data_IF_940576565356
#
_entry.id   IF_940576565356
#
_cell.length_a   1.000
_cell.length_b   1.000
_cell.length_c   1.000
_cell.angle_alpha   90.00
_cell.angle_beta   90.00
_cell.angle_gamma   90.00
#
_symmetry.space_group_name_H-M   'P 1'
#
loop_
_entity.id
_entity.type
_entity.pdbx_description
1 polymer ?
#
# COMPACT_ATOMS: atom_id res chain seq x y z
N UNK A 1 11.88 21.56 -8.14
CA UNK A 1 10.92 20.51 -8.38
C UNK A 1 10.16 19.98 -7.42
N UNK A 2 9.58 19.72 -7.97
CA UNK A 2 8.86 19.25 -6.85
C UNK A 2 8.59 17.44 -6.33
N UNK A 3 9.50 17.25 -5.34
CA UNK A 3 9.38 15.60 -4.93
C UNK A 3 8.07 15.65 -4.51
N UNK A 4 7.86 14.79 -5.81
CA UNK A 4 7.22 13.09 -5.86
C UNK A 4 6.71 12.53 -4.37
N UNK A 5 5.75 12.61 -3.44
CA UNK A 5 5.69 11.82 -2.32
C UNK A 5 5.92 10.13 -2.38
N UNK A 6 5.50 9.79 -3.76
CA UNK A 6 5.83 8.51 -3.93
C UNK A 6 6.69 8.49 -5.23
N UNK A 7 7.29 7.60 -5.25
CA UNK A 7 8.80 7.02 -6.22
C UNK A 7 7.13 6.14 -7.17
N UNK A 8 7.74 6.74 -8.59
CA UNK A 8 7.36 6.16 -10.18
C UNK A 8 7.18 3.98 -9.76
N UNK A 9 8.04 3.55 -9.17
CA UNK A 9 7.87 2.32 -8.53
C UNK A 9 6.94 1.77 -7.38
N UNK A 10 7.23 2.96 -6.90
CA UNK A 10 5.96 2.70 -5.73
C UNK A 10 4.47 2.74 -6.04
N UNK A 11 4.46 3.95 -7.17
CA UNK A 11 3.35 3.71 -7.73
C UNK A 11 2.31 2.76 -8.50
N UNK A 12 3.59 2.39 -9.21
CA UNK A 12 3.46 0.64 -9.96
C UNK A 12 3.20 -0.28 -9.36
N UNK A 13 3.33 -0.55 -8.12
CA UNK A 13 3.46 -1.29 -7.15
C UNK A 13 2.41 -1.38 -6.64
N UNK A 14 1.53 0.10 -6.42
CA UNK A 14 0.29 -0.16 -5.93
C UNK A 14 -0.52 0.03 -6.95
N UNK A 15 -0.15 0.07 -7.75
CA UNK A 15 -1.24 -0.52 -8.74
C UNK A 15 -1.58 -1.78 -8.90
N UNK A 16 -0.27 -2.58 -9.12
CA UNK A 16 -0.46 -4.01 -9.00
C UNK A 16 -1.02 -4.50 -7.86
N UNK A 17 -1.32 -4.48 -7.16
CA UNK A 17 -1.75 -4.57 -6.18
C UNK A 17 -3.50 -4.16 -5.86
N UNK A 18 -3.77 -3.17 -6.44
CA UNK A 18 -4.96 -2.45 -6.96
C UNK A 18 -5.56 -3.75 -7.66
N UNK A 19 -5.01 -3.94 -9.11
CA UNK A 19 -4.77 -4.58 -10.29
C UNK A 19 -5.57 -6.13 -9.27
N UNK A 20 -5.04 -6.78 -8.65
CA UNK A 20 -4.96 -7.76 -7.74
C UNK A 20 -6.33 -7.83 -7.01
N UNK A 21 -6.48 -6.59 -6.44
CA UNK A 21 -7.87 -6.48 -5.65
C UNK A 21 -9.02 -6.19 -6.50
N UNK A 22 -8.83 -5.90 -7.34
CA UNK A 22 -10.01 -5.65 -8.77
C UNK A 22 -10.30 -6.95 -9.34
N UNK A 23 -9.51 -7.81 -9.17
CA UNK A 23 -9.31 -9.45 -9.54
C UNK A 23 -9.72 -10.44 -8.41
N UNK A 24 -10.39 -9.82 -7.26
CA UNK A 24 -10.62 -10.27 -6.19
C UNK A 24 -9.92 -11.30 -5.39
N UNK A 25 -8.85 -11.47 -5.94
CA UNK A 25 -7.14 -12.22 -5.93
C UNK A 25 -6.40 -11.52 -4.59
N UNK A 26 -6.12 -10.32 -4.43
CA UNK A 26 -5.97 -9.85 -2.79
C UNK A 26 -6.61 -10.60 -1.85
N UNK A 27 -5.42 -10.49 -0.79
CA UNK A 27 -5.28 -11.61 0.56
C UNK A 27 -4.58 -10.56 1.42
N UNK A 28 -5.60 -10.38 2.52
CA UNK A 28 -4.62 -10.04 3.85
C UNK A 28 -3.15 -10.93 4.36
N UNK A 29 -2.73 -10.30 5.21
CA UNK A 29 -1.73 -11.06 6.02
C UNK A 29 -2.45 -12.34 6.94
N UNK A 30 -4.20 -12.38 7.20
CA UNK A 30 -4.47 -13.10 7.94
C UNK A 30 -5.03 -14.58 7.09
N UNK A 31 -5.04 -14.29 5.64
CA UNK A 31 -5.82 -15.13 4.86
C UNK A 31 -6.62 -14.87 4.08
N UNK A 32 -7.25 -13.99 5.08
CA UNK A 32 -8.42 -13.40 4.15
C UNK A 32 -8.55 -12.15 3.27
N UNK A 33 -9.75 -12.71 2.21
CA UNK A 33 -9.84 -12.05 1.00
C UNK A 33 -10.10 -10.44 1.21
N UNK A 34 -9.51 -9.68 0.55
CA UNK A 34 -9.67 -7.86 0.87
C UNK A 34 -10.78 -7.46 0.41
N UNK A 35 -11.46 -7.05 1.14
CA UNK A 35 -12.62 -6.34 0.70
C UNK A 35 -12.86 -4.72 0.67
N UNK A 36 -11.97 -4.31 1.01
CA UNK A 36 -11.61 -2.42 1.70
C UNK A 36 -10.52 -2.52 0.24
N UNK A 37 -11.38 -1.29 -0.46
CA UNK A 37 -10.10 -0.47 -1.32
C UNK A 37 -9.21 0.19 -0.07
N UNK A 38 -9.25 0.66 0.68
CA UNK A 38 -8.52 1.34 1.67
C UNK A 38 -7.39 0.04 2.35
N UNK A 39 -7.88 -0.43 2.42
CA UNK A 39 -6.82 -1.69 2.74
C UNK A 39 -6.23 -2.42 2.12
N UNK A 40 -7.06 -2.06 0.62
CA UNK A 40 -5.51 -2.72 -0.76
C UNK A 40 -4.77 -2.02 -1.13
N UNK A 41 -4.86 -0.27 -0.63
CA UNK A 41 -4.32 0.84 -0.91
C UNK A 41 -3.10 0.56 0.32
N UNK A 42 -3.64 0.11 1.78
CA UNK A 42 -2.71 -0.24 2.92
C UNK A 42 -1.33 -1.15 2.77
N UNK A 43 -1.58 -2.42 2.24
CA UNK A 43 -1.09 -3.47 1.43
C UNK A 43 -0.21 -3.15 0.64
N UNK A 44 -0.51 -2.20 -0.76
CA UNK A 44 0.48 -1.95 -1.64
C UNK A 44 1.39 -1.00 -1.15
N UNK A 45 1.06 0.05 -0.39
CA UNK A 45 2.09 1.00 0.52
C UNK A 45 3.01 0.47 1.49
N UNK A 46 2.37 -0.14 2.39
CA UNK A 46 3.45 -1.49 2.98
C UNK A 46 4.20 -2.47 1.90
N UNK A 47 4.05 -3.05 0.97
CA UNK A 47 4.86 -3.50 0.14
C UNK A 47 5.84 -3.03 -0.55
N UNK A 48 5.23 -1.61 -1.06
CA UNK A 48 6.27 -0.41 -1.78
C UNK A 48 7.63 -0.47 -0.28
N UNK A 49 6.89 -0.36 0.62
CA UNK A 49 8.37 0.59 2.00
C UNK A 49 9.00 -0.76 2.03
N UNK A 50 8.04 -2.17 1.65
CA UNK A 50 8.94 -3.41 2.16
C UNK A 50 10.74 -3.43 0.85
N UNK A 51 9.56 -3.19 -0.53
CA UNK A 51 10.72 -3.08 -1.75
C UNK A 51 12.17 -1.81 -1.38
N UNK A 52 11.72 -0.96 -0.10
CA UNK A 52 12.86 0.28 -0.04
C UNK A 52 12.54 1.52 -0.90
N UNK A 53 11.25 1.42 -1.57
CA UNK A 53 10.69 2.59 -2.16
C UNK A 53 10.60 4.01 -1.53
N UNK A 54 10.51 4.82 -2.39
CA UNK A 54 10.05 5.60 -1.67
C UNK A 54 8.27 6.34 -1.94
N UNK A 55 7.89 6.07 -0.36
CA UNK A 55 6.91 6.26 -0.05
C UNK A 55 6.38 7.19 1.26
N UNK A 56 5.21 8.35 1.25
CA UNK A 56 4.71 9.07 2.30
C UNK A 56 5.09 7.97 3.57
N UNK A 57 5.58 8.78 4.58
CA UNK A 57 6.17 8.05 6.05
C UNK A 57 4.30 8.06 6.61
N UNK A 58 4.62 7.41 7.79
CA UNK A 58 3.36 6.43 8.10
C UNK A 58 3.12 7.77 9.35
N UNK A 59 2.07 8.41 9.58
CA UNK A 59 1.73 9.34 10.55
C UNK A 59 2.50 8.36 11.80
N UNK A 60 3.05 9.65 12.42
CA UNK A 60 3.31 9.17 14.18
C UNK A 60 1.82 7.93 14.89
N UNK A 61 2.17 7.11 15.33
CA UNK A 61 0.93 6.57 15.87
C UNK A 61 0.55 7.04 17.08
N UNK A 62 -0.46 7.90 16.55
CA UNK A 62 -1.04 8.14 18.00
C UNK A 62 -1.68 7.48 18.78
N UNK A 63 -0.59 7.13 19.69
CA UNK A 63 -1.19 6.49 21.27
C UNK A 63 -2.55 6.84 21.98
N UNK A 64 -3.41 5.97 21.45
CA UNK A 64 -4.20 6.05 21.93
C UNK A 64 -4.60 5.78 23.34
N UNK A 65 -4.65 6.28 24.47
CA UNK A 65 -4.29 6.44 25.81
C UNK A 65 -5.53 5.76 26.06
#
# INVERSE_FOLDING_TARGET
>A
MATRKYSEKAQDKIGDVMKEFKEGKLKSSSGEKVTNRKQAIAIGISEAEQKGLKVPEKPAAKSRK
#
